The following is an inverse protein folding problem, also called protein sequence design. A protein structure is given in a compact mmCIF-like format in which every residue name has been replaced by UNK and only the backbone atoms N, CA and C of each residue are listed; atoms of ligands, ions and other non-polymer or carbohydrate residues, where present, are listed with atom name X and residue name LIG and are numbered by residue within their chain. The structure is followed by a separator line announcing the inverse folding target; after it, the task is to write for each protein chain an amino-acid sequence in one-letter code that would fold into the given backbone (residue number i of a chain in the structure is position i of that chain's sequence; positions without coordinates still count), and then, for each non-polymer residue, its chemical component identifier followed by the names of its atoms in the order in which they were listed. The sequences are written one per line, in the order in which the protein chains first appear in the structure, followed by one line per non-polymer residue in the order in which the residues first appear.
data_IF_528425878226
#
_entry.id   IF_528425878226
#
_cell.length_a   1.000
_cell.length_b   1.000
_cell.length_c   1.000
_cell.angle_alpha   90.00
_cell.angle_beta   90.00
_cell.angle_gamma   90.00
#
_symmetry.space_group_name_H-M   'P 1'
#
loop_
_entity.id
_entity.type
_entity.pdbx_description
1 polymer ?
#
# COMPACT_ATOMS: atom_id res chain seq x y z
N UNK A 1 -1.71 1.26 33.53
CA UNK A 1 -3.20 0.12 32.62
C UNK A 1 -3.40 0.34 31.04
N UNK A 2 -3.41 -1.25 30.86
CA UNK A 2 -3.19 -1.17 29.58
C UNK A 2 -4.28 -2.10 29.26
N UNK A 3 -5.48 -1.49 27.97
CA UNK A 3 -6.46 -2.60 27.76
C UNK A 3 -6.11 -2.91 26.18
N UNK A 4 -5.14 -2.74 26.01
CA UNK A 4 -4.61 -2.48 24.35
C UNK A 4 -4.60 -4.24 24.08
N UNK A 5 -4.21 -5.00 24.92
CA UNK A 5 -4.56 -6.34 24.24
C UNK A 5 -6.13 -6.82 23.57
N UNK A 6 -6.56 -6.20 25.12
CA UNK A 6 -8.02 -6.90 24.78
C UNK A 6 -9.07 -6.08 23.29
N UNK A 7 -7.83 -4.82 23.66
CA UNK A 7 -8.90 -4.10 22.09
C UNK A 7 -8.67 -5.33 20.95
N UNK A 8 -7.19 -5.23 21.13
CA UNK A 8 -6.28 -6.53 19.89
C UNK A 8 -7.04 -7.20 19.33
N UNK A 9 -7.50 -8.29 21.07
CA UNK A 9 -8.44 -9.17 20.61
C UNK A 9 -9.83 -8.91 20.31
N UNK A 10 -10.47 -8.16 20.80
CA UNK A 10 -11.57 -7.87 20.29
C UNK A 10 -11.74 -7.79 18.30
N UNK A 11 -10.50 -7.25 17.76
CA UNK A 11 -10.47 -6.87 16.45
C UNK A 11 -9.66 -7.99 15.42
N UNK A 12 -8.94 -8.75 16.22
CA UNK A 12 -8.39 -9.85 15.59
C UNK A 12 -8.98 -10.14 14.12
N UNK A 13 -10.22 -10.52 14.33
CA UNK A 13 -10.75 -11.24 13.15
C UNK A 13 -11.36 -10.34 11.70
N UNK A 14 -11.22 -8.82 12.27
CA UNK A 14 -11.79 -7.87 11.08
C UNK A 14 -10.12 -7.10 10.79
N UNK A 15 -8.76 -7.85 11.53
CA UNK A 15 -7.78 -7.19 11.12
C UNK A 15 -7.00 -8.08 10.00
N UNK A 16 -6.68 -7.85 8.30
CA UNK A 16 -5.98 -8.58 8.12
C UNK A 16 -4.75 -8.74 8.47
N UNK A 17 -4.27 -9.94 8.22
CA UNK A 17 -2.94 -10.85 8.59
C UNK A 17 -1.90 -9.67 8.49
N UNK A 18 -0.75 -9.57 8.84
CA UNK A 18 -0.04 -8.64 9.45
C UNK A 18 -0.15 -6.82 9.16
N UNK A 19 -1.08 -6.86 9.74
CA UNK A 19 -1.65 -5.35 10.07
C UNK A 19 -1.42 -5.09 10.98
N UNK A 20 -1.26 -3.41 11.58
CA UNK A 20 -0.97 -3.29 12.57
C UNK A 20 -1.76 -2.31 12.93
N UNK A 21 -2.34 -1.89 13.86
CA UNK A 21 -3.46 -0.52 14.14
C UNK A 21 -2.52 0.14 14.81
N UNK A 22 -2.60 1.45 14.21
CA UNK A 22 -1.90 2.36 14.52
C UNK A 22 -2.67 3.89 14.51
N UNK A 23 -2.22 5.53 15.47
CA UNK A 23 -3.16 6.19 16.32
C UNK A 23 -2.88 6.96 14.77
N UNK A 24 -3.71 8.13 14.96
CA UNK A 24 -4.34 9.00 13.60
C UNK A 24 -2.67 10.12 13.70
N UNK A 25 -1.96 10.24 14.36
CA UNK A 25 -0.53 10.96 15.09
C UNK A 25 0.55 10.16 14.29
N UNK A 26 0.49 8.73 14.49
CA UNK A 26 1.60 7.38 13.86
C UNK A 26 1.21 7.92 12.34
N UNK A 27 -0.24 7.22 11.67
CA UNK A 27 -0.59 7.62 10.52
C UNK A 27 0.15 8.97 9.57
N UNK A 28 0.11 9.93 9.95
CA UNK A 28 -0.12 11.40 9.82
C UNK A 28 1.69 11.24 9.66
N UNK A 29 2.35 11.33 10.79
CA UNK A 29 4.01 11.40 10.74
C UNK A 29 4.32 10.22 9.50
N UNK A 30 3.91 9.13 9.54
CA UNK A 30 4.52 8.03 8.25
C UNK A 30 4.01 8.64 6.70
N UNK A 31 2.67 9.88 7.02
CA UNK A 31 2.37 10.29 5.40
C UNK A 31 2.87 10.60 4.22
N UNK A 32 4.44 11.37 4.53
CA UNK A 32 5.61 11.34 3.93
C UNK A 32 6.17 10.78 2.96
N UNK A 33 6.49 9.55 4.23
CA UNK A 33 7.77 8.35 3.69
C UNK A 33 6.77 7.62 2.79
N UNK A 34 5.42 7.35 3.01
CA UNK A 34 4.46 6.33 2.84
C UNK A 34 3.99 7.10 1.33
N UNK A 35 3.28 8.18 1.42
CA UNK A 35 3.10 8.64 0.07
C UNK A 35 4.28 8.82 -1.06
N UNK A 36 5.86 9.49 -0.51
CA UNK A 36 6.60 9.10 -2.25
C UNK A 36 6.74 7.66 -2.10
N UNK A 37 6.85 6.52 -1.18
CA UNK A 37 7.32 5.43 -1.55
C UNK A 37 6.58 4.87 -2.73
N UNK A 38 4.95 5.16 -2.54
CA UNK A 38 3.87 5.00 -3.47
C UNK A 38 4.00 5.48 -4.38
N UNK A 39 4.60 6.62 -4.54
CA UNK A 39 5.02 7.42 -6.00
C UNK A 39 6.05 6.95 -7.00
N UNK A 40 7.32 6.30 -6.06
CA UNK A 40 8.27 5.21 -6.36
C UNK A 40 7.53 4.00 -7.16
N UNK A 41 6.53 3.53 -6.67
CA UNK A 41 5.59 1.99 -6.61
C UNK A 41 5.11 2.43 -8.00
N UNK A 42 4.81 3.53 -8.24
CA UNK A 42 3.46 4.15 -9.59
C UNK A 42 4.61 3.60 -10.38
N UNK A 43 5.89 4.49 -10.52
CA UNK A 43 6.93 4.69 -11.30
C UNK A 43 7.51 2.90 -11.91
N UNK A 44 7.62 2.11 -10.56
CA UNK A 44 8.08 0.80 -11.14
C UNK A 44 7.10 -0.08 -11.66
N UNK A 45 5.46 0.14 -10.96
CA UNK A 45 4.79 -0.75 -11.65
C UNK A 45 4.34 -0.27 -13.29
N UNK A 46 4.74 0.90 -13.89
CA UNK A 46 4.85 1.12 -15.42
C UNK A 46 6.05 0.46 -16.15
N UNK A 47 7.28 0.88 -15.03
CA UNK A 47 8.27 0.28 -16.28
C UNK A 47 8.02 -1.27 -15.95
N UNK A 48 8.06 -1.97 -15.02
CA UNK A 48 7.48 -3.47 -15.31
C UNK A 48 6.39 -3.69 -16.13
N UNK A 49 4.81 -2.92 -16.44
CA UNK A 49 4.39 -3.30 -17.64
C UNK A 49 5.06 -3.18 -18.69
N UNK A 50 6.00 -1.97 -18.91
CA UNK A 50 6.77 -1.80 -20.21
C UNK A 50 7.58 -3.51 -20.59
N UNK A 51 8.23 -3.81 -19.18
CA UNK A 51 9.27 -4.62 -19.25
C UNK A 51 8.35 -6.08 -20.00
N UNK A 52 7.39 -5.98 -19.28
CA UNK A 52 6.56 -7.59 -20.06
C UNK A 52 5.92 -7.50 -21.26
N UNK A 53 5.26 -6.15 -21.69
CA UNK A 53 5.06 -6.08 -22.94
C UNK A 53 6.37 -6.63 -24.30
N UNK A 54 7.40 -5.79 -24.04
CA UNK A 54 8.32 -6.15 -24.53
C UNK A 54 9.06 -7.61 -24.47
N UNK A 55 8.80 -8.41 -23.15
CA UNK A 55 8.90 -9.85 -23.05
C UNK A 55 8.21 -10.70 -24.06
N UNK A 56 6.91 -10.35 -23.83
CA UNK A 56 6.02 -10.95 -24.85
C UNK A 56 6.35 -10.83 -26.31
N UNK A 57 6.43 -9.85 -26.70
CA UNK A 57 6.93 -9.72 -28.04
C UNK A 57 7.91 -10.50 -28.12
N UNK A 58 8.78 -9.87 -27.53
CA UNK A 58 10.38 -11.25 -27.58
C UNK A 58 10.11 -12.66 -27.65
N UNK A 59 9.06 -13.09 -26.89
CA UNK A 59 8.91 -14.57 -26.66
C UNK A 59 8.47 -14.96 -27.92
N UNK A 60 7.77 -14.44 -28.98
CA UNK A 60 7.07 -14.34 -29.73
C UNK A 60 8.08 -14.76 -30.95
N UNK A 61 9.20 -14.00 -31.00
CA UNK A 61 9.74 -14.80 -32.30
C UNK A 61 11.25 -14.81 -32.12
N UNK A 62 11.28 -14.97 -30.32
CA UNK A 62 12.87 -15.61 -30.16
C UNK A 62 12.83 -16.71 -29.11
N UNK A 63 13.89 -17.94 -28.99
CA UNK A 63 13.97 -18.57 -27.77
C UNK A 63 14.14 -18.31 -27.08
N UNK A 64 12.77 -18.95 -25.90
CA UNK A 64 13.57 -18.51 -23.89
C UNK A 64 14.93 -18.63 -23.62
N UNK A 65 16.17 -18.92 -24.13
CA UNK A 65 17.66 -18.82 -24.19
C UNK A 65 18.15 -17.74 -24.49
N UNK A 66 17.28 -17.06 -25.56
CA UNK A 66 18.27 -16.07 -26.49
C UNK A 66 18.63 -14.95 -25.39
N UNK A 67 19.66 -14.69 -25.75
CA UNK A 67 20.78 -13.59 -24.79
C UNK A 67 19.52 -12.47 -24.35
N UNK A 68 18.90 -11.83 -25.67
CA UNK A 68 18.02 -10.72 -25.69
C UNK A 68 16.51 -10.59 -24.28
N UNK A 69 15.90 -12.19 -24.48
CA UNK A 69 14.87 -12.54 -24.32
C UNK A 69 15.25 -12.70 -22.27
N UNK A 70 16.83 -13.10 -22.21
CA UNK A 70 17.36 -13.70 -20.80
C UNK A 70 17.62 -11.70 -19.49
N UNK A 71 18.09 -10.92 -20.74
CA UNK A 71 18.02 -9.47 -20.45
C UNK A 71 16.98 -9.05 -19.62
N UNK A 72 16.28 -9.25 -20.50
CA UNK A 72 14.49 -8.42 -19.99
C UNK A 72 14.09 -9.22 -19.10
N UNK A 73 14.51 -10.41 -19.00
CA UNK A 73 13.30 -11.79 -17.74
C UNK A 73 14.75 -10.83 -17.02
N UNK A 74 15.52 -10.72 -16.51
CA UNK A 74 16.55 -10.43 -15.31
C UNK A 74 16.62 -8.87 -15.10
N UNK A 75 16.03 -8.09 -15.58
CA UNK A 75 15.65 -6.97 -15.50
C UNK A 75 14.36 -6.85 -14.68
N UNK A 76 13.48 -7.58 -15.17
CA UNK A 76 12.33 -7.36 -14.76
C UNK A 76 11.98 -7.99 -13.18
N UNK A 77 12.77 -9.32 -13.28
CA UNK A 77 12.95 -9.96 -11.90
C UNK A 77 13.72 -8.85 -10.78
N UNK A 78 14.84 -8.37 -11.23
CA UNK A 78 15.36 -7.01 -10.53
C UNK A 78 14.09 -5.97 -9.51
N UNK A 79 13.31 -5.87 -10.79
CA UNK A 79 12.53 -4.76 -10.39
C UNK A 79 11.47 -5.14 -9.64
N UNK A 80 11.13 -6.74 -9.88
CA UNK A 80 9.98 -7.37 -9.05
C UNK A 80 10.70 -7.23 -7.39
N UNK A 81 12.16 -7.51 -7.16
CA UNK A 81 12.64 -7.93 -6.08
C UNK A 81 12.46 -6.07 -5.49
N UNK A 82 12.90 -5.14 -6.19
CA UNK A 82 12.64 -3.90 -5.60
C UNK A 82 11.83 -3.39 -5.38
N UNK A 83 10.41 -3.90 -6.10
CA UNK A 83 9.20 -3.71 -5.87
C UNK A 83 8.53 -4.19 -4.25
N UNK A 84 9.26 -5.18 -4.10
CA UNK A 84 8.90 -6.09 -2.78
C UNK A 84 9.49 -5.45 -1.70
N UNK A 85 10.35 -5.09 -1.89
CA UNK A 85 11.39 -4.36 -0.60
C UNK A 85 10.66 -3.04 -0.48
N UNK A 86 10.54 -2.36 -1.21
CA UNK A 86 9.64 -1.05 -1.35
C UNK A 86 8.05 -0.97 -0.12
N UNK A 87 7.44 -2.11 -0.62
CA UNK A 87 6.08 -2.94 -0.12
C UNK A 87 6.37 -2.98 1.21
N UNK A 88 7.22 -3.84 1.69
CA UNK A 88 7.62 -4.03 3.04
C UNK A 88 8.29 -3.10 4.05
N UNK A 89 8.71 -1.90 3.46
CA UNK A 89 8.89 -0.90 3.50
C UNK A 89 7.78 0.07 4.47
N UNK A 90 6.91 0.05 3.42
CA UNK A 90 6.01 0.52 3.33
C UNK A 90 4.73 0.09 4.60
N UNK A 91 5.08 -0.80 4.34
CA UNK A 91 4.01 -1.61 5.35
C UNK A 91 4.83 -1.95 6.98
N UNK A 92 5.95 -1.42 6.93
CA UNK A 92 6.66 -1.40 8.42
C UNK A 92 5.91 0.08 9.02
N UNK A 93 5.72 1.16 8.28
CA UNK A 93 5.41 2.53 8.82
C UNK A 93 3.64 1.63 9.17
N UNK A 94 3.13 1.14 8.91
CA UNK A 94 1.69 0.78 8.61
C UNK A 94 0.60 1.29 8.23
N UNK A 95 1.21 1.92 6.95
CA UNK A 95 0.54 2.22 5.89
C UNK A 95 0.15 1.15 4.91
N UNK A 96 -0.61 1.31 3.92
CA UNK A 96 -0.96 -0.08 3.12
C UNK A 96 -1.89 0.90 1.85
N UNK A 97 -0.85 -0.12 0.73
CA UNK A 97 -1.66 0.56 -0.87
C UNK A 97 -2.99 -0.18 -0.66
N UNK A 98 -4.30 1.17 -0.58
CA UNK A 98 -5.07 0.63 -0.69
C UNK A 98 -5.67 0.19 -2.63
N UNK A 99 -5.21 1.39 -2.95
CA UNK A 99 -5.35 1.37 -4.78
C UNK A 99 -3.96 1.93 -5.30
N UNK A 100 -3.10 1.51 -5.81
CA UNK A 100 -1.84 2.12 -6.24
C UNK A 100 -2.11 3.07 -7.85
N UNK A 101 -3.29 2.73 -8.62
CA UNK A 101 -3.64 3.13 -9.91
C UNK A 101 -3.90 4.84 -9.85
N UNK A 102 -5.18 4.76 -8.70
CA UNK A 102 -5.60 5.80 -7.75
C UNK A 102 -4.85 6.82 -6.80
N UNK A 103 -3.17 5.66 -6.35
CA UNK A 103 -2.46 6.58 -4.86
C UNK A 103 -3.35 7.17 -4.23
N UNK A 104 -4.20 6.12 -3.37
CA UNK A 104 -4.75 5.94 -2.53
C UNK A 104 -3.90 4.52 -0.97
N UNK A 105 -3.80 5.21 0.00
CA UNK A 105 -3.16 4.42 1.21
C UNK A 105 -3.83 4.69 2.19
N UNK A 106 -4.11 3.67 3.10
CA UNK A 106 -5.11 3.73 4.07
C UNK A 106 -3.61 3.08 5.77
N UNK A 107 -4.65 3.07 6.69
CA UNK A 107 -3.91 2.25 7.67
C UNK A 107 -5.41 2.17 8.52
N UNK A 108 -5.15 1.47 9.48
CA UNK A 108 -5.87 0.58 10.36
C UNK A 108 -5.53 1.64 11.90
N UNK A 109 -7.14 2.01 12.32
CA UNK A 109 -7.03 2.30 13.69
C UNK A 109 -8.10 2.19 14.56
N UNK A 110 -8.26 3.23 15.32
CA UNK A 110 -9.82 2.92 16.18
C UNK A 110 -10.03 4.51 16.51
N UNK A 111 -11.36 4.67 15.99
CA UNK A 111 -12.17 5.46 15.33
C UNK A 111 -13.41 5.53 16.74
N UNK A 112 -13.83 6.06 17.48
CA UNK A 112 -14.70 5.86 18.50
C UNK A 112 -15.12 4.73 19.09
N UNK A 113 -13.93 4.01 19.20
CA UNK A 113 -13.70 2.60 20.30
C UNK A 113 -14.16 1.53 18.59
N UNK A 114 -14.47 1.78 17.38
CA UNK A 114 -14.38 1.17 16.59
C UNK A 114 -13.35 1.03 15.50
N UNK A 115 -13.33 -0.02 15.20
CA UNK A 115 -12.19 -0.47 14.17
C UNK A 115 -12.37 0.36 12.86
N UNK A 116 -11.60 1.41 12.54
CA UNK A 116 -11.54 2.12 11.64
C UNK A 116 -10.51 2.06 10.13
N UNK A 117 -10.57 2.51 9.36
CA UNK A 117 -9.49 2.92 8.21
C UNK A 117 -9.48 4.29 7.73
N UNK A 118 -8.32 4.81 8.51
CA UNK A 118 -7.78 6.05 8.10
C UNK A 118 -7.65 5.93 6.41
N UNK A 119 -7.97 7.10 6.00
CA UNK A 119 -7.91 6.68 4.22
C UNK A 119 -7.17 8.16 3.28
N UNK A 120 -6.56 7.96 2.84
CA UNK A 120 -5.81 8.78 2.27
C UNK A 120 -5.48 8.78 0.73
N UNK A 121 -5.91 9.99 -0.22
CA UNK A 121 -5.52 9.86 -1.58
C UNK A 121 -4.59 10.63 -2.02
N UNK A 122 -3.94 10.72 -2.88
CA UNK A 122 -2.80 11.74 -3.93
C UNK A 122 -3.33 13.09 -4.03
N UNK A 123 -2.68 14.38 -3.73
CA UNK A 123 -3.59 15.05 -3.77
C UNK A 123 -4.12 15.87 -2.41
N UNK A 124 -4.72 15.01 -1.97
CA UNK A 124 -5.11 15.60 -0.34
C UNK A 124 -4.09 15.65 0.45
N UNK A 125 -4.10 16.96 1.34
CA UNK A 125 -2.45 17.74 1.95
C UNK A 125 -2.78 17.02 3.58
N UNK A 126 -3.63 16.24 4.22
CA UNK A 126 -3.03 15.36 5.10
C UNK A 126 -4.47 14.43 5.16
N UNK A 127 -4.00 13.63 6.37
CA UNK A 127 -4.85 12.28 6.79
C UNK A 127 -6.22 13.25 7.25
N UNK A 128 -7.51 13.41 6.76
CA UNK A 128 -8.69 14.28 7.12
C UNK A 128 -9.78 12.91 7.04
N UNK A 129 -9.88 11.53 6.53
CA UNK A 129 -10.67 11.08 6.42
C UNK A 129 -10.86 9.19 7.09
N UNK A 130 -12.00 9.07 7.81
CA UNK A 130 -11.92 7.46 7.65
C UNK A 130 -12.97 6.94 6.97
N UNK A 131 -13.34 5.64 6.76
CA UNK A 131 -14.31 4.30 6.81
C UNK A 131 -14.08 3.10 7.69
N UNK A 132 -15.40 2.78 8.34
CA UNK A 132 -15.86 1.78 8.89
C UNK A 132 -14.95 0.80 7.96
N UNK A 133 -14.53 -0.52 8.77
CA UNK A 133 -13.65 -1.57 7.66
C UNK A 133 -14.56 -2.34 7.01
N UNK A 134 -15.84 -1.97 7.09
CA UNK A 134 -17.05 -2.70 6.15
C UNK A 134 -17.25 -1.79 4.59
N UNK A 135 -17.52 -0.23 4.95
CA UNK A 135 -17.23 0.71 4.26
C UNK A 135 -16.03 0.67 3.57
N UNK A 136 -16.38 1.57 2.43
CA UNK A 136 -15.98 1.47 1.05
C UNK A 136 -15.05 3.06 1.09
N UNK A 137 -14.12 3.60 0.46
CA UNK A 137 -13.67 4.74 0.06
C UNK A 137 -14.51 5.83 0.14
N UNK A 138 -15.21 5.42 -0.86
CA UNK A 138 -16.44 6.79 -1.40
C UNK A 138 -17.68 6.79 -0.25
N UNK A 139 -17.19 6.29 0.87
CA UNK A 139 -18.42 6.45 2.19
C UNK A 139 -17.29 7.00 3.08
N UNK A 140 -16.32 7.72 2.83
CA UNK A 140 -15.33 8.33 4.35
C UNK A 140 -16.10 9.56 4.58
N UNK A 141 -15.83 9.52 6.03
CA UNK A 141 -16.28 10.33 6.97
C UNK A 141 -14.94 11.02 7.45
N UNK A 142 -15.58 12.52 7.52
CA UNK A 142 -14.47 13.39 7.90
C UNK A 142 -13.72 12.89 9.79
N UNK A 143 -12.60 13.24 9.85
CA UNK A 143 -12.13 12.46 11.45
C UNK A 143 -12.12 14.53 12.03
N UNK A 144 -13.02 14.51 12.53
CA UNK A 144 -13.61 16.00 13.51
C UNK A 144 -12.50 15.33 15.22
N UNK A 145 -11.61 16.58 14.87
CA UNK A 145 -10.63 16.30 16.03
C UNK A 145 -11.19 17.72 17.20
N UNK A 146 -11.60 17.36 18.17
CA UNK A 146 -11.68 17.87 19.40
C UNK A 146 -10.95 19.50 19.52
#
# INVERSE_FOLDING_TARGET
MDVEPVHLEQFSEELPRHARLVSLDEARESLEIASSTMCILQSLSEEAHDLTNELEILLEQLDVNDEHVVQVAEQLACLVAQWQGLVEELELTGARIASLDLGRLEWYGIVDDTLAIYSWMIGEHDIEWYHDVHCSFQTRKPLIEA
#
